data_IF_211213683792
#
_entry.id   IF_211213683792
#
_cell.length_a   1.000
_cell.length_b   1.000
_cell.length_c   1.000
_cell.angle_alpha   90.00
_cell.angle_beta   90.00
_cell.angle_gamma   90.00
#
_symmetry.space_group_name_H-M   'P 1'
#
loop_
_entity.id
_entity.type
_entity.pdbx_description
1 polymer ?
#
# COMPACT_ATOMS: atom_id res chain seq x y z
N UNK A 1 -14.45 -5.29 10.54
CA UNK A 1 -13.89 -3.85 9.88
C UNK A 1 -12.59 -3.60 10.35
N UNK A 2 -11.63 -3.43 8.96
CA UNK A 2 -10.29 -2.67 9.06
C UNK A 2 -10.40 -1.47 9.70
N UNK A 3 -9.46 -1.15 10.43
CA UNK A 3 -9.03 -0.10 10.76
C UNK A 3 -7.79 0.20 10.84
N UNK A 4 -7.46 1.80 9.85
CA UNK A 4 -6.24 2.19 9.62
C UNK A 4 -6.29 3.87 9.99
N UNK A 5 -5.29 4.10 10.61
CA UNK A 5 -4.98 4.89 10.87
C UNK A 5 -4.22 6.13 9.98
N UNK A 6 -5.12 7.64 9.81
CA UNK A 6 -4.83 8.65 8.54
C UNK A 6 -3.64 9.04 9.15
N UNK A 7 -2.35 8.97 8.28
CA UNK A 7 -0.95 9.58 8.75
C UNK A 7 -1.02 11.20 8.84
N UNK A 8 -1.97 11.50 7.99
CA UNK A 8 -2.21 13.11 7.29
C UNK A 8 -3.28 13.62 8.95
N UNK A 9 -3.86 13.16 9.43
CA UNK A 9 -4.73 13.34 10.41
C UNK A 9 -5.00 13.05 11.34
N UNK A 10 -4.43 11.82 11.87
CA UNK A 10 -4.22 10.78 13.14
C UNK A 10 -5.20 10.32 13.09
N UNK A 11 -6.52 10.31 12.26
CA UNK A 11 -7.95 9.66 12.81
C UNK A 11 -7.82 8.26 12.37
N UNK A 12 -8.22 7.32 13.28
CA UNK A 12 -8.03 5.68 13.39
C UNK A 12 -9.72 5.60 12.69
N UNK A 13 -9.85 5.72 11.24
CA UNK A 13 -10.84 5.81 10.13
C UNK A 13 -11.16 3.84 10.22
N UNK A 14 -12.57 3.74 9.79
CA UNK A 14 -12.79 2.69 9.97
C UNK A 14 -12.39 2.43 8.01
N UNK A 15 -12.37 1.17 7.71
CA UNK A 15 -12.28 0.51 5.95
C UNK A 15 -13.72 1.47 5.49
N UNK A 16 -14.61 1.19 5.70
CA UNK A 16 -15.81 2.19 5.36
C UNK A 16 -15.93 4.03 4.79
N UNK A 17 -14.95 4.10 5.72
CA UNK A 17 -14.57 5.61 5.40
C UNK A 17 -13.41 5.95 4.61
N UNK A 18 -12.90 4.74 4.08
CA UNK A 18 -12.06 4.70 3.04
C UNK A 18 -12.17 4.41 1.44
N UNK A 19 -11.22 4.53 0.57
CA UNK A 19 -11.10 4.08 -0.77
C UNK A 19 -9.92 3.02 -0.86
N UNK A 20 -9.93 2.33 -1.35
CA UNK A 20 -8.61 1.34 -1.42
C UNK A 20 -8.66 1.46 -3.19
N UNK A 21 -7.39 1.93 -2.94
CA UNK A 21 -6.64 1.68 -4.21
C UNK A 21 -5.86 1.42 -5.02
N UNK A 22 -5.53 -0.12 -4.74
CA UNK A 22 -4.38 -1.21 -4.85
C UNK A 22 -2.94 -1.08 -4.36
N UNK A 23 -2.25 -1.38 -5.44
CA UNK A 23 -0.94 -1.67 -5.30
C UNK A 23 -0.42 -0.40 -5.07
N UNK A 24 0.73 0.04 -3.85
CA UNK A 24 1.63 1.75 -3.84
C UNK A 24 2.83 1.12 -4.89
N UNK A 25 3.91 2.06 -4.25
CA UNK A 25 4.87 2.62 -4.88
C UNK A 25 4.91 2.07 -6.73
N UNK A 26 3.77 2.28 -7.20
CA UNK A 26 3.72 1.90 -9.02
C UNK A 26 4.47 2.81 -9.32
N UNK A 27 5.57 3.08 -10.19
CA UNK A 27 5.93 3.88 -11.50
C UNK A 27 4.68 4.53 -12.24
N UNK A 28 4.18 5.63 -12.72
CA UNK A 28 3.65 6.08 -13.92
C UNK A 28 4.36 6.17 -15.20
N UNK A 29 4.04 5.24 -16.25
CA UNK A 29 4.22 5.41 -17.51
C UNK A 29 3.41 5.78 -18.63
N UNK A 30 3.70 6.31 -19.35
CA UNK A 30 3.15 7.53 -19.63
C UNK A 30 3.31 7.97 -21.54
N UNK A 31 2.59 8.90 -21.97
CA UNK A 31 3.33 9.18 -23.80
C UNK A 31 4.81 9.04 -23.63
N UNK A 32 5.10 8.36 -24.63
CA UNK A 32 6.79 8.51 -24.75
C UNK A 32 7.71 7.10 -24.27
N UNK A 33 6.48 6.17 -23.46
CA UNK A 33 6.82 5.19 -23.39
C UNK A 33 7.09 3.94 -24.18
N UNK A 34 7.75 2.94 -24.16
CA UNK A 34 7.38 1.51 -24.60
C UNK A 34 6.11 0.92 -24.77
N UNK A 35 5.05 0.81 -25.72
CA UNK A 35 3.95 -0.51 -25.36
C UNK A 35 4.06 -1.06 -24.28
N UNK A 36 4.86 -2.13 -24.14
CA UNK A 36 5.25 -2.85 -23.34
C UNK A 36 5.11 -2.35 -21.87
N UNK A 37 5.43 -1.25 -21.61
CA UNK A 37 5.93 -0.55 -20.60
C UNK A 37 4.81 0.14 -20.20
N UNK A 38 4.12 0.81 -21.17
CA UNK A 38 2.42 1.25 -20.65
C UNK A 38 1.51 0.03 -20.27
N UNK A 39 1.53 -0.68 -21.28
CA UNK A 39 0.28 -1.91 -21.21
C UNK A 39 0.85 -2.27 -19.85
N UNK A 40 1.59 -2.60 -19.12
CA UNK A 40 2.04 -3.22 -17.82
C UNK A 40 1.42 -2.09 -16.96
N UNK A 41 1.97 -0.80 -17.06
CA UNK A 41 1.56 0.38 -16.15
C UNK A 41 -0.24 0.14 -15.83
N UNK A 42 -0.74 0.08 -16.99
CA UNK A 42 -2.23 -0.04 -17.35
C UNK A 42 -2.64 -0.71 -16.85
N UNK A 43 -2.46 -2.59 -16.81
CA UNK A 43 -3.12 -3.92 -16.56
C UNK A 43 -2.26 -4.43 -15.30
N UNK A 44 -1.07 -4.28 -15.29
CA UNK A 44 -0.41 -5.23 -14.83
C UNK A 44 -0.62 -4.46 -12.77
N UNK A 45 -0.55 -5.58 -12.08
CA UNK A 45 -0.42 -5.19 -10.60
C UNK A 45 -0.21 -6.32 -9.65
N UNK A 46 0.64 -6.06 -8.65
CA UNK A 46 1.58 -7.14 -7.99
C UNK A 46 -0.22 -7.59 -7.12
N UNK A 47 -0.11 -9.15 -7.20
CA UNK A 47 -1.44 -9.53 -5.89
C UNK A 47 -1.04 -10.43 -5.18
N UNK A 48 0.21 -10.24 -4.23
CA UNK A 48 0.72 -11.13 -3.53
C UNK A 48 -0.40 -12.03 -2.01
N UNK A 49 0.06 -13.07 -2.02
CA UNK A 49 -1.05 -13.86 -0.86
C UNK A 49 -0.32 -13.63 0.38
N UNK A 50 -0.12 -12.22 1.37
CA UNK A 50 0.61 -12.13 2.34
C UNK A 50 0.54 -11.31 2.59
N UNK A 51 1.86 -10.59 2.90
CA UNK A 51 2.03 -8.89 2.65
C UNK A 51 1.64 -8.22 1.41
N UNK A 52 0.98 -7.15 2.00
CA UNK A 52 0.92 -6.35 0.70
C UNK A 52 1.04 -4.60 1.19
N UNK A 53 1.68 -4.05 -0.12
CA UNK A 53 1.94 -2.60 0.12
C UNK A 53 0.46 -1.79 -0.82
N UNK A 54 -0.69 -1.29 -0.04
CA UNK A 54 -1.26 -0.55 -0.92
C UNK A 54 -1.98 0.84 -0.65
N UNK A 55 -2.64 1.30 -1.51
CA UNK A 55 -2.98 2.52 -1.43
C UNK A 55 -4.79 3.14 -0.76
N UNK A 56 -4.47 3.96 0.22
CA UNK A 56 -5.92 4.37 0.37
C UNK A 56 -5.50 5.67 0.39
N UNK A 57 -7.33 6.20 0.57
CA UNK A 57 -7.79 7.70 0.05
C UNK A 57 -8.39 7.55 1.75
N UNK A 58 -8.33 8.45 1.97
CA UNK A 58 -9.30 9.02 3.57
C UNK A 58 -10.20 9.97 3.27
N UNK A 59 -11.62 8.87 1.76
CA UNK A 59 -12.46 9.60 1.33
C UNK A 59 -13.30 10.65 2.00
N UNK A 60 -13.56 9.93 3.03
CA UNK A 60 -14.92 10.70 4.14
C UNK A 60 -14.25 11.61 5.37
N UNK A 61 -12.68 11.55 4.80
CA UNK A 61 -12.25 12.60 5.64
C UNK A 61 -11.48 13.63 5.38
N UNK A 62 -10.36 13.76 5.31
CA UNK A 62 -8.77 14.73 4.90
C UNK A 62 -8.89 14.78 3.51
N UNK A 63 -9.58 13.52 2.49
CA UNK A 63 -9.22 13.68 1.62
C UNK A 63 -8.36 12.93 0.26
N UNK A 64 -7.18 12.76 1.33
CA UNK A 64 -5.80 12.69 1.09
C UNK A 64 -5.72 10.82 0.63
N UNK A 65 -4.47 10.67 0.44
CA UNK A 65 -4.00 9.50 -0.03
C UNK A 65 -2.74 9.30 0.77
N UNK A 66 -2.78 7.76 1.31
CA UNK A 66 -1.08 7.22 2.16
C UNK A 66 -1.48 6.17 1.39
N UNK A 67 0.02 5.24 2.19
CA UNK A 67 -0.05 3.84 1.77
C UNK A 67 -0.42 3.06 3.12
N UNK A 68 -0.75 2.08 3.17
CA UNK A 68 -0.80 0.80 4.19
C UNK A 68 0.32 -0.46 4.13
N UNK A 69 0.95 -1.08 4.78
CA UNK A 69 1.05 -2.34 4.91
C UNK A 69 0.46 -3.49 5.68
N UNK A 70 -0.54 -4.09 4.95
CA UNK A 70 -1.09 -5.25 5.44
C UNK A 70 -1.07 -6.49 4.86
N UNK A 71 -1.56 -7.61 5.70
CA UNK A 71 -1.58 -9.23 5.28
C UNK A 71 -3.29 -9.41 4.52
N UNK A 72 -3.01 -9.53 3.37
CA UNK A 72 -4.23 -9.90 2.78
C UNK A 72 -5.03 -11.56 3.16
N UNK A 73 -4.03 -12.46 3.66
CA UNK A 73 -5.19 -13.51 4.36
C UNK A 73 -5.57 -12.82 5.29
N UNK A 74 -5.13 -12.15 6.85
CA UNK A 74 -5.08 -12.65 8.15
C UNK A 74 -5.87 -10.72 8.29
N UNK A 75 -5.38 -9.85 7.72
CA UNK A 75 -5.91 -8.62 7.50
C UNK A 75 -5.17 -7.64 8.57
N UNK A 76 -4.24 -8.48 9.11
CA UNK A 76 -3.46 -7.72 9.83
C UNK A 76 -2.72 -6.46 9.23
N UNK A 77 -2.74 -4.95 10.52
CA UNK A 77 -2.34 -4.07 9.55
C UNK A 77 -0.82 -3.79 10.58
N UNK A 78 0.46 -3.88 9.59
CA UNK A 78 1.62 -3.43 10.38
C UNK A 78 1.51 -2.01 10.52
N UNK A 79 1.07 -1.26 9.70
CA UNK A 79 1.03 0.79 9.96
C UNK A 79 0.71 1.22 8.35
N UNK A 80 0.69 2.40 8.57
CA UNK A 80 0.03 3.64 7.59
C UNK A 80 1.28 4.62 7.47
N UNK A 81 1.43 5.01 6.41
CA UNK A 81 2.55 6.02 6.00
C UNK A 81 2.11 6.94 4.71
N UNK A 82 2.83 8.09 4.38
CA UNK A 82 2.92 8.97 3.71
C UNK A 82 2.93 8.34 2.53
N UNK A 83 1.99 8.90 1.58
CA UNK A 83 1.96 8.57 0.00
C UNK A 83 3.01 9.53 -0.93
N UNK A 84 3.95 10.33 -0.31
CA UNK A 84 4.55 11.04 -0.55
C UNK A 84 6.40 9.82 -0.32
N UNK A 85 6.31 9.27 0.25
CA UNK A 85 7.69 8.04 0.24
C UNK A 85 7.69 7.13 -0.99
N UNK A 86 8.99 6.87 -1.43
CA UNK A 86 9.42 6.05 -2.30
C UNK A 86 9.06 4.54 -2.27
N UNK A 87 9.67 4.45 -0.85
CA UNK A 87 10.08 3.14 -0.46
C UNK A 87 9.21 2.66 0.99
N UNK A 88 8.71 1.63 1.57
CA UNK A 88 8.25 1.45 2.91
C UNK A 88 9.03 1.93 3.77
N UNK A 89 8.68 2.81 5.11
CA UNK A 89 9.54 2.99 6.16
C UNK A 89 10.31 1.60 6.64
N UNK A 90 11.40 1.97 7.38
CA UNK A 90 12.23 0.73 7.98
C UNK A 90 11.20 -0.21 9.13
N UNK A 91 10.96 0.84 9.53
CA UNK A 91 9.90 0.68 11.04
C UNK A 91 8.86 -0.52 10.77
N UNK A 92 8.14 -0.16 9.45
CA UNK A 92 6.91 -0.58 9.26
C UNK A 92 7.70 -2.59 8.56
N UNK A 93 8.79 -2.05 7.83
CA UNK A 93 9.69 -3.50 7.56
C UNK A 93 10.09 -4.02 9.16
N UNK A 94 10.74 -3.83 9.72
CA UNK A 94 10.65 -4.49 11.00
C UNK A 94 9.72 -5.18 11.49
N UNK A 95 8.43 -4.20 11.51
CA UNK A 95 7.38 -4.94 12.14
C UNK A 95 7.25 -6.21 11.34
N UNK A 96 6.88 -6.44 10.22
CA UNK A 96 6.78 -7.02 8.95
C UNK A 96 7.60 -8.47 9.25
N UNK A 97 8.86 -8.07 9.12
CA UNK A 97 9.75 -9.11 9.76
C UNK A 97 9.82 -9.31 10.88
N UNK A 98 9.37 -9.46 11.63
CA UNK A 98 9.24 -9.96 13.26
C UNK A 98 7.80 -10.57 13.46
N UNK A 99 6.82 -10.35 12.78
CA UNK A 99 5.25 -10.86 12.91
C UNK A 99 5.73 -12.23 11.77
N UNK A 100 6.15 -11.91 10.33
CA UNK A 100 6.54 -13.12 9.50
C UNK A 100 7.72 -13.34 9.14
N UNK A 101 8.63 -14.43 10.16
CA UNK A 101 9.79 -14.61 9.75
C UNK A 101 9.74 -15.36 8.49
N UNK A 102 10.91 -15.35 7.77
CA UNK A 102 11.24 -15.50 6.17
C UNK A 102 10.61 -15.18 5.42
N UNK A 103 9.74 -13.81 5.31
CA UNK A 103 9.23 -12.55 4.33
C UNK A 103 10.40 -11.99 3.95
N UNK A 104 10.41 -11.73 2.34
CA UNK A 104 11.10 -10.69 2.16
C UNK A 104 10.59 -9.72 1.08
N UNK A 105 11.02 -8.65 0.81
CA UNK A 105 10.26 -7.36 0.03
C UNK A 105 10.42 -7.67 -1.42
N UNK A 106 11.49 -8.35 -1.76
CA UNK A 106 12.01 -8.91 -2.93
C UNK A 106 10.46 -9.91 -3.79
N UNK A 107 10.13 -10.72 -3.02
CA UNK A 107 8.75 -11.46 -3.31
C UNK A 107 7.67 -10.74 -3.82
N UNK A 108 7.36 -10.21 -3.99
CA UNK A 108 6.17 -9.39 -4.45
C UNK A 108 6.32 -9.02 -6.24
N UNK A 109 6.96 -9.09 -6.57
CA UNK A 109 6.84 -8.68 -8.41
C UNK A 109 6.50 -9.71 -8.99
#
# INVERSE_FOLDING_TARGET
MLILECPYCGVKADETELHPGGEAHLTRFGPGSSDDAFESYLFMRANPKGVHFERWRHAHGCGKWFHAARCTVTLEVFGTYSAQTTEPPSDIIEKIAARRPGWAKESQA
#
